data_IF_437310418431
#
_entry.id   IF_437310418431
#
_cell.length_a   1.000
_cell.length_b   1.000
_cell.length_c   1.000
_cell.angle_alpha   90.00
_cell.angle_beta   90.00
_cell.angle_gamma   90.00
#
_symmetry.space_group_name_H-M   'P 1'
#
loop_
_entity.id
_entity.type
_entity.pdbx_description
1 polymer ?
#
# COMPACT_ATOMS: atom_id res chain seq x y z
N UNK A 1 7.53 -5.85 3.16
CA UNK A 1 6.48 -6.45 2.50
C UNK A 1 5.34 -6.26 3.13
N UNK A 2 4.93 -6.72 3.94
CA UNK A 2 3.70 -7.14 4.82
C UNK A 2 3.41 -6.15 5.34
N UNK A 3 4.15 -5.05 5.69
CA UNK A 3 3.43 -3.51 6.42
C UNK A 3 3.20 -2.45 5.51
N UNK A 4 3.41 -2.41 4.51
CA UNK A 4 3.25 -2.26 3.26
C UNK A 4 2.16 -2.29 2.83
N UNK A 5 1.73 -3.19 2.21
CA UNK A 5 0.53 -3.90 1.87
C UNK A 5 -0.67 -3.60 3.15
N UNK A 6 -0.54 -4.08 4.22
CA UNK A 6 -1.18 -3.75 5.47
C UNK A 6 -1.40 -1.95 5.70
N UNK A 7 -0.82 -1.62 4.83
CA UNK A 7 -1.12 0.50 4.88
C UNK A 7 -2.03 0.49 4.02
N UNK A 8 -1.60 0.15 2.59
CA UNK A 8 -2.67 0.38 1.76
C UNK A 8 -3.63 -0.36 1.71
N UNK A 9 -3.84 -1.55 2.55
CA UNK A 9 -4.92 -2.15 2.39
C UNK A 9 -6.10 -1.11 3.26
N UNK A 10 -5.06 -1.15 4.42
CA UNK A 10 -6.07 0.07 5.72
C UNK A 10 -6.75 1.08 5.16
N UNK A 11 -5.90 2.22 4.33
CA UNK A 11 -6.24 3.41 3.63
C UNK A 11 -7.41 3.12 2.85
N UNK A 12 -7.63 1.80 2.08
CA UNK A 12 -8.14 1.85 0.93
C UNK A 12 -9.61 1.73 1.39
N UNK A 13 -9.65 0.28 2.62
CA UNK A 13 -10.86 0.19 3.38
C UNK A 13 -11.43 1.44 4.21
N UNK A 14 -10.40 2.48 4.92
CA UNK A 14 -11.02 3.88 5.52
C UNK A 14 -11.92 4.57 4.06
N UNK A 15 -10.95 4.70 2.98
CA UNK A 15 -11.48 5.49 2.14
C UNK A 15 -12.59 5.35 1.48
N UNK A 16 -12.48 3.84 1.41
CA UNK A 16 -13.66 2.92 0.81
C UNK A 16 -15.24 3.45 1.54
N UNK A 17 -15.14 2.92 2.83
CA UNK A 17 -15.97 3.30 4.21
C UNK A 17 -16.33 4.63 3.67
N UNK A 18 -15.63 6.04 4.27
CA UNK A 18 -15.93 7.21 4.27
C UNK A 18 -16.35 7.71 3.02
N UNK A 19 -16.08 7.30 1.88
CA UNK A 19 -17.03 7.55 0.42
C UNK A 19 -18.35 6.98 0.30
N UNK A 20 -18.61 5.84 1.22
CA UNK A 20 -20.06 4.95 0.98
C UNK A 20 -20.87 5.55 2.14
N UNK A 21 -20.38 5.97 2.97
CA UNK A 21 -21.26 7.14 4.11
C UNK A 21 -22.03 8.02 3.72
N UNK A 22 -20.89 9.07 2.81
CA UNK A 22 -21.12 10.42 2.23
C UNK A 22 -21.82 10.09 0.89
N UNK A 23 -21.47 9.30 0.30
CA UNK A 23 -22.44 8.80 -0.66
C UNK A 23 -24.67 8.59 -0.15
N UNK A 24 -23.79 7.73 0.69
CA UNK A 24 -25.56 7.24 1.48
C UNK A 24 -26.09 8.74 1.88
N UNK A 25 -25.23 9.40 3.09
CA UNK A 25 -25.71 10.67 3.14
C UNK A 25 -26.19 11.89 2.45
N UNK A 26 -25.55 12.21 1.30
CA UNK A 26 -25.74 12.96 0.01
C UNK A 26 -27.13 12.24 -0.93
N UNK A 27 -26.86 11.02 -0.66
CA UNK A 27 -28.57 10.47 -2.17
C UNK A 27 -29.91 10.86 -1.06
N UNK A 28 -29.72 10.39 0.54
CA UNK A 28 -30.81 10.56 1.41
C UNK A 28 -31.11 11.73 2.21
N UNK A 29 -30.13 12.50 1.97
CA UNK A 29 -30.24 13.80 2.34
C UNK A 29 -31.17 15.12 1.47
N UNK A 30 -30.49 14.67 0.03
CA UNK A 30 -30.95 15.35 -1.12
C UNK A 30 -32.91 14.73 -1.47
N UNK A 31 -32.72 13.49 -1.08
CA UNK A 31 -34.32 13.33 -1.42
C UNK A 31 -34.86 13.74 -0.40
N UNK A 32 -34.44 13.77 0.97
CA UNK A 32 -35.38 13.86 1.66
C UNK A 32 -35.81 15.56 1.64
N UNK A 33 -35.19 16.46 1.25
CA UNK A 33 -35.07 17.62 1.11
C UNK A 33 -35.98 18.48 0.01
N UNK A 34 -35.78 17.72 -0.90
CA UNK A 34 -36.70 17.72 -2.44
C UNK A 34 -38.16 17.39 -1.79
N UNK A 35 -38.07 16.21 -1.21
CA UNK A 35 -39.77 16.01 -0.80
C UNK A 35 -40.30 16.47 0.44
N UNK A 36 -39.44 17.43 0.77
CA UNK A 36 -39.89 18.58 1.95
C UNK A 36 -40.10 19.66 1.77
N UNK A 37 -39.43 20.11 0.47
CA UNK A 37 -39.95 21.02 -0.38
C UNK A 37 -40.53 21.03 -1.19
N UNK A 38 -41.29 20.03 -1.72
CA UNK A 38 -42.69 19.76 -2.27
C UNK A 38 -43.85 19.30 -1.44
N UNK A 39 -43.66 18.55 -0.31
CA UNK A 39 -44.32 18.91 0.07
C UNK A 39 -45.16 20.25 0.96
N UNK A 40 -44.09 20.88 1.98
CA UNK A 40 -44.74 21.91 1.94
C UNK A 40 -45.09 23.39 1.53
N UNK A 41 -44.26 22.94 -0.14
CA UNK A 41 -45.05 23.79 -1.04
C UNK A 41 -46.38 23.19 -1.41
N UNK A 42 -46.65 22.30 -1.69
CA UNK A 42 -48.05 21.73 -1.98
C UNK A 42 -49.07 22.32 -0.88
N UNK A 43 -48.70 21.60 0.43
CA UNK A 43 -49.44 21.74 1.55
C UNK A 43 -50.27 23.25 1.53
N UNK A 44 -48.90 24.28 1.08
CA UNK A 44 -48.98 25.85 0.90
C UNK A 44 -50.21 26.18 0.16
N UNK A 45 -50.34 25.64 -0.65
CA UNK A 45 -51.20 25.66 -1.78
C UNK A 45 -52.34 25.31 -1.12
N UNK A 46 -52.75 24.07 -0.52
CA UNK A 46 -54.10 23.80 -0.40
C UNK A 46 -54.56 24.81 0.85
N UNK A 47 -53.99 25.31 1.41
CA UNK A 47 -54.34 26.12 2.34
C UNK A 47 -55.21 27.34 2.51
N UNK A 48 -55.35 27.15 1.50
CA UNK A 48 -56.70 28.34 0.67
C UNK A 48 -58.21 27.70 1.07
N UNK A 49 -57.94 26.01 1.24
CA UNK A 49 -59.01 25.52 0.78
C UNK A 49 -60.19 25.52 2.19
N UNK A 50 -60.95 25.23 2.20
CA UNK A 50 -62.03 24.79 3.63
C UNK A 50 -61.93 23.50 3.26
N UNK A 51 -62.44 22.62 4.82
CA UNK A 51 -62.32 21.28 4.60
C UNK A 51 -63.35 20.65 3.51
N UNK A 52 -64.35 21.03 3.26
CA UNK A 52 -65.09 20.84 1.96
C UNK A 52 -64.50 20.38 0.85
N UNK A 53 -64.20 21.62 0.77
CA UNK A 53 -63.46 22.01 -0.62
C UNK A 53 -62.12 21.26 -1.00
N UNK A 54 -61.25 20.74 0.04
CA UNK A 54 -60.11 20.18 0.61
C UNK A 54 -59.75 18.53 -0.35
N UNK A 55 -61.07 17.96 -0.08
CA UNK A 55 -61.71 17.05 -0.80
C UNK A 55 -61.75 16.44 -2.23
N UNK A 56 -62.35 17.49 -3.48
CA UNK A 56 -62.62 17.68 -4.35
C UNK A 56 -61.38 18.17 -4.77
N UNK A 57 -60.36 19.04 -4.26
CA UNK A 57 -59.27 19.47 -4.71
C UNK A 57 -57.94 18.45 -4.55
N UNK A 58 -58.36 18.09 -3.82
CA UNK A 58 -57.42 17.11 -3.71
C UNK A 58 -56.93 15.44 -4.34
N UNK A 59 -58.84 15.24 -4.65
CA UNK A 59 -58.75 13.92 -5.85
C UNK A 59 -58.78 14.74 -7.26
N UNK A 60 -58.79 15.48 -7.49
CA UNK A 60 -58.41 16.37 -8.62
C UNK A 60 -56.83 16.68 -8.82
N UNK A 61 -56.43 16.82 -7.81
CA UNK A 61 -54.91 16.84 -8.27
C UNK A 61 -54.44 15.85 -8.08
N UNK A 62 -54.65 14.74 -7.15
CA UNK A 62 -53.85 13.03 -7.36
C UNK A 62 -54.39 12.89 -8.70
N UNK A 63 -55.88 13.33 -9.16
CA UNK A 63 -55.83 12.76 -10.85
C UNK A 63 -54.76 12.94 -11.71
N UNK A 64 -54.71 14.48 -12.16
CA UNK A 64 -53.71 15.66 -12.78
C UNK A 64 -52.09 15.34 -12.43
N UNK A 65 -52.12 14.20 -11.32
CA UNK A 65 -50.48 14.32 -10.71
C UNK A 65 -49.29 13.79 -11.85
N UNK A 66 -48.70 14.47 -12.22
CA UNK A 66 -47.71 13.91 -13.31
C UNK A 66 -46.90 13.01 -12.72
N UNK A 67 -45.77 12.83 -11.79
CA UNK A 67 -45.16 12.08 -11.93
C UNK A 67 -45.49 11.02 -10.73
N UNK A 68 -46.24 10.19 -10.94
CA UNK A 68 -47.31 8.92 -10.44
C UNK A 68 -46.53 7.52 -10.21
N UNK A 69 -44.94 7.80 -11.39
CA UNK A 69 -43.92 6.35 -11.36
C UNK A 69 -43.26 6.59 -10.52
N UNK A 70 -42.92 7.70 -9.97
CA UNK A 70 -41.91 7.96 -9.29
C UNK A 70 -42.22 8.48 -7.94
N UNK A 71 -43.18 9.27 -7.89
CA UNK A 71 -43.53 9.34 -6.48
C UNK A 71 -45.15 9.12 -6.70
N UNK A 72 -45.53 8.89 -5.08
CA UNK A 72 -46.53 8.75 -4.54
C UNK A 72 -47.52 10.06 -4.10
N UNK A 73 -48.32 10.37 -4.46
CA UNK A 73 -49.17 11.40 -3.31
C UNK A 73 -50.24 10.77 -2.42
N UNK A 74 -50.12 11.18 -1.25
CA UNK A 74 -51.33 10.34 -0.26
C UNK A 74 -52.20 11.67 0.15
N UNK A 75 -53.27 12.04 0.26
CA UNK A 75 -53.80 12.89 1.11
C UNK A 75 -54.83 12.02 2.30
N UNK A 76 -54.23 12.68 3.34
CA UNK A 76 -54.78 11.71 4.74
C UNK A 76 -55.64 12.63 5.23
N UNK A 77 -56.81 12.25 5.59
CA UNK A 77 -57.42 13.16 6.78
C UNK A 77 -57.20 13.20 8.35
N UNK A 78 -57.98 14.23 8.59
CA UNK A 78 -57.23 14.35 10.21
C UNK A 78 -57.71 13.24 11.17
N UNK A 79 -58.36 12.58 10.98
CA UNK A 79 -58.29 10.81 11.88
C UNK A 79 -57.02 10.11 11.54
N UNK A 80 -56.41 10.36 10.15
CA UNK A 80 -55.38 9.77 9.90
C UNK A 80 -55.44 8.63 8.90
N UNK A 81 -56.93 8.54 8.24
CA UNK A 81 -57.25 7.77 7.34
C UNK A 81 -57.18 8.47 5.79
N UNK A 82 -56.41 7.47 4.66
CA UNK A 82 -56.23 8.08 3.84
C UNK A 82 -57.62 8.11 2.72
N UNK A 83 -57.49 9.89 2.45
CA UNK A 83 -58.55 10.42 1.33
C UNK A 83 -58.55 9.57 0.09
N UNK A 84 -57.44 10.10 -0.60
CA UNK A 84 -56.80 9.25 -1.72
C UNK A 84 -55.34 9.96 -1.95
N UNK A 85 -54.83 8.63 -3.16
CA UNK A 85 -53.44 8.08 -3.67
C UNK A 85 -53.26 8.61 -4.66
N UNK A 86 -52.10 9.21 -5.58
CA UNK A 86 -52.06 9.32 -7.07
C UNK A 86 -52.02 7.86 -7.65
N UNK A 87 -51.60 6.35 -6.74
CA UNK A 87 -51.59 5.18 -7.46
C UNK A 87 -52.47 4.34 -7.53
N UNK A 88 -53.46 4.33 -6.63
CA UNK A 88 -54.87 3.99 -7.23
C UNK A 88 -55.04 2.34 -6.19
N UNK A 89 -53.40 2.32 -5.56
CA UNK A 89 -53.79 0.33 -5.33
C UNK A 89 -54.17 0.87 -3.64
N UNK A 90 -54.50 1.96 -3.04
CA UNK A 90 -54.44 1.69 -1.39
C UNK A 90 -56.18 2.47 -1.54
N UNK A 91 -56.75 1.37 -0.83
CA UNK A 91 -58.27 1.69 -0.41
C UNK A 91 -58.43 2.87 0.32
N UNK A 92 -59.07 3.33 0.74
CA UNK A 92 -59.87 4.92 0.66
C UNK A 92 -60.10 4.28 2.22
N UNK A 93 -60.07 4.78 3.17
CA UNK A 93 -60.33 4.42 4.41
C UNK A 93 -59.31 3.63 5.09
N UNK A 94 -58.08 3.05 4.71
CA UNK A 94 -56.63 2.72 5.22
C UNK A 94 -55.93 3.50 6.08
N UNK A 95 -55.19 3.50 7.33
CA UNK A 95 -54.58 3.93 7.94
C UNK A 95 -53.02 3.57 7.61
N UNK A 96 -52.09 4.48 7.06
CA UNK A 96 -51.25 3.91 6.68
C UNK A 96 -49.82 3.83 8.01
N UNK A 97 -50.38 4.53 9.18
CA UNK A 97 -49.94 4.03 10.58
C UNK A 97 -48.52 4.47 10.87
N UNK A 98 -48.12 5.22 9.91
CA UNK A 98 -46.50 5.89 10.22
C UNK A 98 -46.10 7.15 10.54
N UNK A 99 -44.86 7.18 11.52
CA UNK A 99 -44.79 8.38 12.44
C UNK A 99 -44.76 9.65 11.69
N UNK A 100 -44.53 9.92 10.53
CA UNK A 100 -44.47 11.14 9.81
C UNK A 100 -45.50 11.46 9.85
N UNK A 101 -46.82 10.60 9.91
CA UNK A 101 -48.46 11.67 9.61
C UNK A 101 -48.45 11.98 10.78
N UNK A 102 -48.60 11.20 11.90
CA UNK A 102 -49.13 11.25 13.46
C UNK A 102 -48.09 12.47 13.83
N UNK A 103 -46.82 12.75 13.45
CA UNK A 103 -45.92 13.62 13.78
C UNK A 103 -46.25 15.10 13.10
N UNK A 104 -46.50 14.76 11.66
CA UNK A 104 -46.85 16.28 11.10
C UNK A 104 -48.36 16.78 11.61
N UNK A 105 -48.87 16.05 12.04
CA UNK A 105 -50.47 16.61 12.61
C UNK A 105 -50.41 16.83 14.38
N UNK A 106 -49.31 16.52 14.58
CA UNK A 106 -49.66 16.99 16.52
C UNK A 106 -47.85 18.41 16.37
N UNK A 107 -47.08 18.44 14.83
CA UNK A 107 -46.25 19.45 15.49
C UNK A 107 -46.75 20.18 14.88
N UNK A 108 -47.43 20.68 13.53
CA UNK A 108 -47.84 21.67 12.59
C UNK A 108 -46.54 21.81 11.63
N UNK A 109 -45.65 20.92 11.72
CA UNK A 109 -44.48 21.19 10.85
C UNK A 109 -44.36 19.88 9.57
N UNK A 110 -43.82 19.91 9.01
CA UNK A 110 -42.70 18.84 7.58
C UNK A 110 -42.72 17.57 8.28
N UNK A 111 -42.77 16.61 8.58
CA UNK A 111 -42.10 15.45 9.21
C UNK A 111 -41.53 14.65 8.03
N UNK A 112 -40.34 14.32 8.17
CA UNK A 112 -39.59 13.27 7.06
C UNK A 112 -39.74 11.74 7.84
N UNK A 113 -39.74 10.51 7.08
CA UNK A 113 -39.45 9.34 7.69
C UNK A 113 -39.00 8.52 6.92
N UNK A 114 -37.82 7.69 6.98
CA UNK A 114 -37.52 6.83 6.05
C UNK A 114 -37.52 5.16 6.79
N UNK A 115 -37.96 4.50 6.16
CA UNK A 115 -38.61 2.90 7.06
C UNK A 115 -39.19 1.91 5.50
N UNK A 116 -39.97 0.88 6.65
CA UNK A 116 -40.38 0.32 5.32
C UNK A 116 -42.09 0.03 5.52
N UNK A 117 -42.37 0.43 4.12
CA UNK A 117 -43.40 0.68 4.51
C UNK A 117 -44.62 -0.98 4.95
N UNK A 118 -45.75 0.02 5.72
CA UNK A 118 -46.36 -1.67 6.71
C UNK A 118 -47.02 -2.59 5.78
N UNK A 119 -47.29 -2.29 4.43
CA UNK A 119 -48.26 -2.97 3.27
C UNK A 119 -47.40 -3.48 2.50
N UNK A 120 -46.27 -2.85 1.93
CA UNK A 120 -45.62 -3.59 0.98
C UNK A 120 -44.44 -4.39 1.42
N UNK A 121 -44.11 -3.88 2.44
CA UNK A 121 -42.81 -4.57 3.45
C UNK A 121 -41.43 -3.44 2.35
N UNK A 122 -41.85 -2.83 1.45
CA UNK A 122 -40.34 -1.89 0.25
C UNK A 122 -39.66 -0.64 1.43
N UNK A 123 -38.94 -0.68 1.15
CA UNK A 123 -37.91 0.53 1.85
C UNK A 123 -38.19 1.70 1.43
N UNK A 124 -38.82 2.70 1.82
CA UNK A 124 -39.23 3.72 1.29
C UNK A 124 -39.28 5.10 2.00
N UNK A 125 -39.19 5.76 1.34
CA UNK A 125 -38.81 7.67 2.39
C UNK A 125 -40.21 8.50 2.10
N UNK A 126 -41.03 8.50 2.63
CA UNK A 126 -41.99 9.49 3.06
C UNK A 126 -42.14 10.92 3.77
N UNK A 127 -42.74 11.83 3.17
CA UNK A 127 -42.69 13.20 3.65
C UNK A 127 -43.91 13.89 4.33
N UNK A 128 -44.72 13.77 5.18
CA UNK A 128 -45.91 14.20 5.79
C UNK A 128 -45.98 15.74 5.75
N UNK A 129 -46.68 16.74 5.06
CA UNK A 129 -47.21 18.06 5.35
C UNK A 129 -47.87 18.22 5.92
N UNK A 130 -48.65 18.95 7.48
CA UNK A 130 -49.60 19.46 7.41
C UNK A 130 -50.35 20.56 6.78
N UNK A 131 -51.73 20.36 6.19
CA UNK A 131 -52.53 21.17 5.85
C UNK A 131 -53.37 21.78 6.69
N UNK A 132 -52.60 23.18 6.59
CA UNK A 132 -53.76 24.61 7.46
C UNK A 132 -54.40 25.49 7.37
N UNK A 133 -55.73 25.35 7.50
CA UNK A 133 -56.45 26.37 7.13
C UNK A 133 -57.09 26.98 7.84
N UNK A 134 -56.81 28.89 8.18
CA UNK A 134 -57.28 29.54 9.39
C UNK A 134 -56.57 29.00 10.53
N UNK A 135 -55.45 28.40 10.72
CA UNK A 135 -54.83 27.88 12.42
C UNK A 135 -55.21 26.51 12.37
N UNK A 136 -55.92 25.98 11.54
CA UNK A 136 -56.98 24.40 12.33
C UNK A 136 -55.81 23.51 11.09
N UNK A 137 -55.39 22.31 11.20
CA UNK A 137 -55.53 20.94 10.47
C UNK A 137 -56.51 20.81 10.39
N UNK A 138 -56.84 20.80 8.30
CA UNK A 138 -57.64 19.95 7.60
C UNK A 138 -57.59 19.10 7.18
N UNK A 139 -56.06 18.23 6.86
CA UNK A 139 -55.71 17.42 6.81
C UNK A 139 -54.23 17.29 6.61
N UNK A 140 -53.44 16.24 6.06
CA UNK A 140 -52.03 16.52 5.72
C UNK A 140 -51.62 15.58 4.31
N UNK A 141 -50.51 16.55 3.59
CA UNK A 141 -50.33 15.83 2.16
C UNK A 141 -48.81 14.77 2.33
N UNK A 142 -49.10 14.15 2.02
CA UNK A 142 -47.73 13.21 2.34
C UNK A 142 -47.07 12.29 0.79
N UNK A 143 -45.81 12.60 0.17
CA UNK A 143 -45.00 11.83 -0.71
C UNK A 143 -44.70 11.07 -0.26
N UNK A 144 -44.45 10.28 -0.57
CA UNK A 144 -43.61 9.13 -0.63
C UNK A 144 -42.86 8.27 -1.97
N UNK A 145 -41.47 7.58 -1.86
CA UNK A 145 -40.93 7.23 -2.56
C UNK A 145 -40.02 6.34 -2.51
N UNK A 146 -40.15 5.12 -3.08
CA UNK A 146 -39.38 4.00 -3.17
C UNK A 146 -37.58 4.14 -3.07
N UNK A 147 -37.17 3.71 -1.89
CA UNK A 147 -35.92 3.91 -1.61
C UNK A 147 -34.86 3.14 -2.71
N UNK A 148 -35.37 1.99 -3.51
CA UNK A 148 -34.90 0.66 -4.49
C UNK A 148 -33.82 1.74 -5.59
N UNK A 149 -34.49 2.79 -6.09
CA UNK A 149 -33.41 3.18 -7.12
C UNK A 149 -32.37 3.91 -6.58
N UNK A 150 -32.10 4.25 -5.13
CA UNK A 150 -31.35 4.58 -3.95
C UNK A 150 -30.31 3.38 -3.90
N UNK A 151 -31.04 2.58 -3.31
CA UNK A 151 -30.04 1.26 -3.18
C UNK A 151 -28.98 1.07 -4.12
N UNK A 152 -29.96 0.44 -5.67
CA UNK A 152 -29.54 0.31 -6.47
C UNK A 152 -28.18 0.66 -6.89
N UNK A 153 -27.99 2.51 -7.02
CA UNK A 153 -27.25 3.14 -7.12
C UNK A 153 -26.15 3.18 -6.05
N UNK A 154 -26.51 2.93 -5.05
CA UNK A 154 -25.45 2.37 -3.61
C UNK A 154 -24.24 1.38 -4.02
N UNK A 155 -25.42 0.04 -4.39
CA UNK A 155 -24.67 -1.03 -5.10
C UNK A 155 -23.93 -0.70 -5.99
N UNK A 156 -23.94 0.15 -7.15
CA UNK A 156 -23.38 0.24 -8.63
C UNK A 156 -22.05 0.64 -8.06
N UNK A 157 -22.12 1.96 -7.25
CA UNK A 157 -20.95 2.28 -6.94
C UNK A 157 -19.85 2.25 -5.67
N UNK A 158 -20.40 1.21 -4.69
CA UNK A 158 -19.76 -0.01 -4.29
C UNK A 158 -19.00 -0.68 -5.25
N UNK A 159 -19.69 -1.24 -6.11
CA UNK A 159 -19.16 -2.17 -7.18
C UNK A 159 -17.95 -1.85 -7.88
N UNK A 160 -18.30 -0.69 -8.03
CA UNK A 160 -17.11 0.08 -8.73
C UNK A 160 -15.90 0.22 -8.35
N UNK A 161 -16.12 1.09 -6.90
CA UNK A 161 -15.09 1.82 -5.82
C UNK A 161 -14.54 0.12 -5.49
N UNK A 162 -15.29 -1.15 -5.53
CA UNK A 162 -14.13 -2.44 -4.70
C UNK A 162 -13.39 -3.08 -5.98
N UNK A 163 -14.26 -2.33 -7.30
CA UNK A 163 -13.21 -2.78 -8.24
C UNK A 163 -12.02 -1.97 -8.53
N UNK A 164 -12.04 -0.85 -8.66
CA UNK A 164 -10.93 -0.26 -8.24
C UNK A 164 -9.79 -0.47 -7.45
N UNK A 165 -10.37 -0.65 -6.08
CA UNK A 165 -9.90 -0.87 -4.84
C UNK A 165 -9.25 -2.65 -5.49
N UNK A 166 -9.36 -3.60 -5.43
CA UNK A 166 -8.40 -4.73 -6.04
C UNK A 166 -7.75 -4.31 -7.02
N UNK A 167 -7.92 -3.53 -8.38
CA UNK A 167 -7.14 -3.41 -9.53
C UNK A 167 -5.77 -2.50 -8.62
N UNK A 168 -5.98 -1.81 -7.63
CA UNK A 168 -4.94 -1.25 -7.04
C UNK A 168 -3.84 -1.82 -6.04
N UNK A 169 -4.53 -2.62 -5.33
CA UNK A 169 -3.99 -4.12 -4.77
C UNK A 169 -2.90 -4.95 -5.93
N UNK A 170 -3.73 -5.32 -6.51
CA UNK A 170 -3.02 -5.81 -7.63
C UNK A 170 -2.19 -5.12 -8.21
N UNK A 171 -1.83 -4.01 -8.56
CA UNK A 171 -0.53 -3.25 -8.72
C UNK A 171 0.28 -3.10 -7.89
N UNK A 172 -0.07 -3.32 -6.32
CA UNK A 172 0.94 -2.41 -5.63
C UNK A 172 1.40 -3.53 -5.17
N UNK A 173 0.55 -5.55 -5.39
CA UNK A 173 1.31 -6.70 -5.40
C UNK A 173 2.57 -6.70 -6.14
N UNK A 174 1.88 -6.39 -7.10
CA UNK A 174 3.06 -6.95 -8.57
C UNK A 174 4.37 -5.85 -8.79
N UNK A 175 4.16 -4.64 -8.30
CA UNK A 175 5.27 -3.73 -8.28
C UNK A 175 6.02 -3.50 -6.92
N UNK A 176 5.75 -4.44 -5.55
CA UNK A 176 6.61 -4.95 -4.55
C UNK A 176 7.33 -6.21 -5.20
N UNK A 177 6.84 -6.98 -5.67
CA UNK A 177 7.35 -8.37 -6.24
C UNK A 177 8.09 -7.98 -7.21
N UNK A 178 8.49 -6.94 -8.40
CA UNK A 178 9.22 -6.57 -9.17
C UNK A 178 10.17 -6.03 -8.31
N UNK A 179 10.08 -4.84 -7.34
CA UNK A 179 10.97 -4.41 -6.00
C UNK A 179 11.85 -5.07 -5.58
N UNK A 180 11.40 -6.14 -5.02
CA UNK A 180 12.20 -7.27 -4.22
C UNK A 180 13.21 -7.50 -5.28
N UNK A 181 12.84 -8.35 -6.10
CA UNK A 181 13.69 -9.07 -7.37
C UNK A 181 14.61 -8.23 -7.72
N UNK A 182 14.50 -7.12 -7.91
CA UNK A 182 15.09 -6.11 -9.05
C UNK A 182 16.10 -5.46 -8.03
N UNK A 183 15.76 -5.13 -7.18
CA UNK A 183 16.59 -4.36 -6.27
C UNK A 183 17.15 -4.99 -4.47
N UNK A 184 16.03 -5.91 -4.04
CA UNK A 184 16.46 -6.05 -2.87
C UNK A 184 17.43 -7.66 -3.16
N UNK A 185 17.00 -8.66 -3.86
CA UNK A 185 17.79 -9.92 -3.50
C UNK A 185 18.99 -9.62 -4.17
N UNK A 186 19.66 -8.71 -5.11
CA UNK A 186 20.38 -8.26 -5.78
C UNK A 186 21.64 -7.73 -4.68
N UNK A 187 20.68 -6.65 -4.06
CA UNK A 187 21.65 -5.65 -2.90
C UNK A 187 22.34 -6.63 -1.77
N UNK A 188 21.08 -7.86 -1.49
CA UNK A 188 21.60 -8.61 -0.62
C UNK A 188 22.88 -9.61 -0.58
N UNK A 189 22.79 -10.17 -1.85
CA UNK A 189 23.57 -11.03 -2.48
C UNK A 189 25.27 -10.34 -2.83
N UNK A 190 25.25 -8.98 -3.02
CA UNK A 190 26.28 -8.26 -3.11
C UNK A 190 27.17 -7.83 -1.78
N UNK A 191 25.70 -7.92 -1.07
CA UNK A 191 26.64 -7.90 0.40
C UNK A 191 27.30 -8.50 1.66
N UNK A 192 26.37 -10.04 1.16
CA UNK A 192 26.98 -11.19 1.26
C UNK A 192 28.19 -11.90 0.61
N UNK A 193 28.47 -11.48 -0.51
CA UNK A 193 29.38 -11.38 -1.21
C UNK A 193 30.73 -10.67 -0.30
N UNK A 194 30.48 -9.50 -0.61
CA UNK A 194 31.50 -8.53 0.25
C UNK A 194 31.79 -9.09 1.62
N UNK A 195 31.06 -9.25 2.16
CA UNK A 195 31.84 -10.14 3.74
C UNK A 195 32.08 -10.89 3.20
N UNK A 196 32.07 -12.06 2.69
CA UNK A 196 33.04 -13.21 2.00
C UNK A 196 34.10 -12.93 1.41
N UNK A 197 34.02 -11.91 1.14
CA UNK A 197 35.96 -11.13 0.40
C UNK A 197 36.33 -10.71 1.41
N UNK A 198 35.71 -9.74 2.81
CA UNK A 198 36.41 -9.26 3.66
C UNK A 198 36.65 -10.42 4.53
N UNK A 199 36.40 -11.89 5.09
CA UNK A 199 36.20 -12.87 5.21
C UNK A 199 37.88 -13.92 4.90
N UNK A 200 38.30 -13.15 3.75
CA UNK A 200 39.28 -13.75 2.74
C UNK A 200 38.83 -14.98 1.96
N UNK A 201 37.44 -14.93 1.08
CA UNK A 201 37.23 -15.32 0.59
C UNK A 201 37.40 -15.16 -0.95
N UNK A 202 38.29 -14.89 -1.03
CA UNK A 202 38.66 -13.89 -2.55
C UNK A 202 38.94 -14.26 -4.19
N UNK A 203 38.09 -13.92 -4.87
CA UNK A 203 37.53 -14.16 -6.65
C UNK A 203 36.26 -14.83 -6.67
N UNK A 204 35.53 -14.56 -5.70
CA UNK A 204 34.09 -14.99 -6.03
C UNK A 204 33.64 -14.02 -6.82
N UNK A 205 32.70 -14.39 -7.55
CA UNK A 205 31.95 -13.82 -8.66
C UNK A 205 30.22 -13.70 -8.30
N UNK A 206 29.62 -12.78 -8.82
CA UNK A 206 28.33 -12.48 -8.57
C UNK A 206 27.82 -12.33 -9.83
N UNK A 207 26.74 -13.07 -10.55
CA UNK A 207 25.68 -13.08 -11.30
C UNK A 207 25.71 -12.18 -11.96
N UNK A 208 25.65 -11.39 -12.91
CA UNK A 208 25.00 -10.01 -13.47
C UNK A 208 24.05 -10.37 -14.18
N UNK A 209 22.91 -9.60 -13.21
CA UNK A 209 21.21 -10.32 -13.48
C UNK A 209 20.56 -8.72 -14.68
N UNK A 210 21.10 -7.54 -14.31
CA UNK A 210 20.61 -6.81 -14.66
C UNK A 210 21.59 -5.65 -15.61
N UNK A 211 21.38 -4.94 -16.24
CA UNK A 211 21.94 -3.62 -16.96
C UNK A 211 21.69 -2.73 -16.80
N UNK A 212 21.88 -2.22 -15.30
CA UNK A 212 21.53 -1.05 -14.44
C UNK A 212 22.67 -0.43 -13.61
N UNK A 213 22.45 0.31 -12.53
CA UNK A 213 22.92 0.66 -11.88
C UNK A 213 23.91 -0.32 -10.57
N UNK A 214 22.79 -1.51 -10.35
CA UNK A 214 22.91 -2.93 -9.67
C UNK A 214 23.99 -3.68 -10.01
N UNK A 215 23.65 -3.63 -11.82
CA UNK A 215 24.95 -4.40 -12.73
C UNK A 215 25.86 -3.78 -12.70
N UNK A 216 25.97 -2.38 -12.95
CA UNK A 216 27.54 -1.73 -12.81
C UNK A 216 27.65 -2.15 -11.26
N UNK A 217 27.27 -1.90 -10.07
CA UNK A 217 27.78 -2.36 -8.89
C UNK A 217 28.20 -3.47 -9.00
N UNK A 218 27.31 -4.70 -9.30
CA UNK A 218 27.84 -6.01 -9.21
C UNK A 218 28.72 -6.05 -10.21
N UNK A 219 29.30 -5.76 -11.48
CA UNK A 219 30.79 -5.70 -12.34
C UNK A 219 31.47 -4.86 -11.48
N UNK A 220 31.49 -3.70 -10.20
CA UNK A 220 32.38 -3.21 -9.90
C UNK A 220 33.42 -4.24 -8.41
N UNK A 221 32.34 -5.00 -7.59
CA UNK A 221 32.38 -5.90 -6.74
C UNK A 221 33.39 -7.13 -7.22
N UNK A 222 32.77 -7.59 -8.38
CA UNK A 222 33.32 -8.96 -9.01
C UNK A 222 34.49 -8.38 -9.55
N UNK A 223 34.86 -7.24 -9.98
CA UNK A 223 36.62 -6.92 -10.47
C UNK A 223 37.51 -6.55 -9.14
N UNK A 224 36.41 -6.12 -8.16
CA UNK A 224 37.40 -5.93 -6.89
C UNK A 224 38.32 -7.60 -6.41
N UNK A 225 37.16 -8.23 -6.34
CA UNK A 225 37.61 -9.48 -5.98
C UNK A 225 38.50 -9.92 -6.53
N UNK A 226 38.36 -10.12 -7.78
CA UNK A 226 39.21 -10.57 -8.52
C UNK A 226 40.68 -9.92 -8.54
N UNK A 227 40.77 -8.54 -8.22
CA UNK A 227 42.35 -7.46 -8.25
C UNK A 227 42.71 -8.53 -6.71
N UNK A 228 42.12 -8.38 -5.40
CA UNK A 228 42.50 -8.45 -4.32
C UNK A 228 42.89 -10.21 -4.24
N UNK A 229 42.35 -10.98 -4.92
CA UNK A 229 42.73 -12.45 -5.49
C UNK A 229 44.19 -12.63 -5.87
N UNK A 230 44.33 -11.66 -7.41
CA UNK A 230 45.28 -11.85 -7.74
C UNK A 230 46.85 -10.76 -6.82
N UNK A 231 46.45 -10.24 -6.04
CA UNK A 231 47.13 -9.57 -5.36
C UNK A 231 47.94 -10.41 -4.11
N UNK A 232 47.02 -10.87 -3.66
CA UNK A 232 47.04 -12.31 -2.76
C UNK A 232 47.97 -13.28 -2.93
N UNK A 233 47.79 -13.75 -4.34
CA UNK A 233 49.03 -14.61 -5.19
C UNK A 233 50.05 -14.11 -4.86
N UNK A 234 50.08 -13.49 -5.64
CA UNK A 234 51.48 -12.39 -5.98
C UNK A 234 52.17 -12.05 -4.58
N UNK A 235 51.29 -11.64 -3.72
CA UNK A 235 52.29 -11.89 -2.09
C UNK A 235 52.51 -12.92 -1.70
N UNK A 236 51.82 -13.73 -2.18
CA UNK A 236 52.48 -15.44 -1.34
C UNK A 236 53.32 -15.97 -2.54
N UNK A 237 52.88 -15.78 -3.68
CA UNK A 237 54.37 -16.23 -4.85
C UNK A 237 55.62 -15.28 -3.96
N UNK A 238 55.54 -14.16 -4.24
CA UNK A 238 56.63 -13.54 -3.49
C UNK A 238 57.12 -13.79 -2.25
N UNK A 239 56.33 -13.92 -1.12
CA UNK A 239 56.81 -14.75 0.48
C UNK A 239 57.60 -16.19 -0.11
N UNK A 240 57.15 -16.91 -0.58
CA UNK A 240 57.66 -18.12 -0.91
C UNK A 240 59.03 -18.34 -2.04
N UNK A 241 59.16 -17.51 -3.19
CA UNK A 241 60.22 -17.16 -3.54
C UNK A 241 61.43 -16.21 -2.39
N UNK A 242 61.32 -15.76 -2.17
CA UNK A 242 62.03 -14.89 -0.40
C UNK A 242 62.37 -16.06 0.07
N UNK A 243 61.33 -16.77 0.28
CA UNK A 243 61.72 -18.38 2.04
C UNK A 243 62.70 -18.86 0.86
N UNK A 244 62.26 -19.40 -0.05
CA UNK A 244 63.43 -20.11 -0.96
C UNK A 244 64.95 -19.59 -0.93
N UNK A 245 64.94 -18.25 -1.69
CA UNK A 245 66.15 -17.30 -1.84
C UNK A 245 67.29 -17.50 -0.82
N UNK A 246 66.50 -17.48 0.63
CA UNK A 246 67.03 -17.28 1.42
C UNK A 246 67.26 -18.48 2.26
N UNK A 247 66.94 -19.76 2.22
CA UNK A 247 67.02 -20.99 2.79
C UNK A 247 68.03 -21.42 2.46
N UNK A 248 68.71 -21.16 1.37
CA UNK A 248 69.78 -21.76 0.44
C UNK A 248 71.24 -21.18 0.86
N UNK A 249 71.43 -19.78 0.87
CA UNK A 249 72.68 -19.31 1.13
C UNK A 249 72.80 -19.74 2.83
N UNK A 250 71.69 -19.58 3.67
CA UNK A 250 71.49 -20.32 4.88
C UNK A 250 71.83 -21.58 5.53
N UNK A 251 71.57 -22.47 4.45
CA UNK A 251 71.83 -23.73 4.47
C UNK A 251 73.71 -23.87 4.22
N UNK A 252 74.01 -23.40 3.50
CA UNK A 252 75.41 -23.18 2.93
C UNK A 252 76.63 -22.69 4.11
N UNK A 253 75.59 -21.80 5.14
CA UNK A 253 76.85 -21.19 6.28
C UNK A 253 76.48 -22.12 7.35
N UNK A 254 75.18 -22.77 8.14
CA UNK A 254 75.18 -24.03 8.67
C UNK A 254 75.71 -24.64 8.38
N UNK A 255 76.04 -25.69 7.19
CA UNK A 255 76.26 -26.57 7.22
C UNK A 255 77.95 -26.16 7.34
N UNK A 256 78.53 -25.25 6.76
CA UNK A 256 79.85 -25.00 6.52
C UNK A 256 80.70 -24.88 8.00
N UNK A 257 79.49 -23.91 9.10
CA UNK A 257 79.79 -23.61 10.21
C UNK A 257 79.91 -25.06 11.02
N UNK A 258 78.66 -25.48 10.92
CA UNK A 258 78.53 -26.93 11.31
C UNK A 258 80.00 -28.22 11.43
N UNK A 259 80.30 -27.84 9.99
CA UNK A 259 81.56 -29.20 9.64
C UNK A 259 82.97 -28.40 9.97
N UNK A 260 83.25 -27.42 10.13
CA UNK A 260 84.55 -26.22 10.74
C UNK A 260 84.14 -26.57 12.77
N UNK A 261 83.23 -26.66 12.92
CA UNK A 261 82.85 -26.86 14.48
C UNK A 261 83.12 -28.39 14.95
N UNK A 262 82.99 -29.45 14.25
CA UNK A 262 82.80 -30.58 14.44
C UNK A 262 84.45 -31.36 14.59
N UNK A 263 85.29 -30.15 14.07
CA UNK A 263 86.69 -30.20 13.99
C UNK A 263 87.15 -31.58 13.03
N UNK A 264 86.26 -31.93 11.99
CA UNK A 264 86.29 -32.89 10.88
C UNK A 264 87.57 -32.02 9.62
N UNK A 265 87.78 -31.48 9.43
CA UNK A 265 88.88 -30.50 8.51
C UNK A 265 90.07 -30.58 8.86
N UNK A 266 90.63 -31.41 8.93
CA UNK A 266 92.22 -31.38 8.76
C UNK A 266 93.34 -30.31 8.17
N UNK A 267 92.42 -29.76 7.20
CA UNK A 267 93.54 -29.19 6.73
C UNK A 267 93.19 -27.56 6.68
N UNK A 268 94.23 -27.00 7.27
CA UNK A 268 93.88 -25.34 7.64
C UNK A 268 93.58 -24.53 5.95
N UNK A 269 93.59 -25.44 5.18
CA UNK A 269 93.02 -24.69 3.39
C UNK A 269 91.85 -25.33 3.63
N UNK A 270 91.13 -26.38 3.84
CA UNK A 270 89.81 -26.22 3.77
C UNK A 270 88.97 -25.53 4.75
N UNK A 271 89.08 -25.50 5.82
CA UNK A 271 88.74 -24.38 7.32
C UNK A 271 89.08 -22.91 6.59
N UNK A 272 90.13 -22.24 5.98
CA UNK A 272 89.39 -21.21 5.34
C UNK A 272 88.93 -21.08 4.26
N UNK A 273 88.47 -22.10 3.48
CA UNK A 273 87.97 -21.90 1.92
C UNK A 273 86.28 -22.28 2.63
N UNK A 274 85.91 -22.82 3.83
CA UNK A 274 84.52 -22.88 4.14
C UNK A 274 84.07 -21.56 5.03
N UNK A 275 85.15 -20.28 5.34
CA UNK A 275 84.97 -19.31 6.08
C UNK A 275 84.77 -18.63 5.07
N UNK A 276 85.73 -18.71 4.03
CA UNK A 276 85.52 -17.49 2.84
C UNK A 276 83.98 -18.17 2.15
N UNK A 277 83.11 -19.18 1.85
CA UNK A 277 81.91 -19.11 1.59
C UNK A 277 80.95 -18.78 2.69
N UNK A 278 80.90 -18.61 4.02
CA UNK A 278 80.30 -18.52 4.84
C UNK A 278 80.36 -16.68 4.89
N UNK A 279 81.42 -16.04 4.67
CA UNK A 279 81.78 -14.39 4.33
C UNK A 279 81.01 -14.32 3.06
N UNK A 280 81.13 -15.17 2.20
CA UNK A 280 80.48 -15.07 0.65
C UNK A 280 79.03 -15.22 0.85
N UNK A 281 78.40 -15.87 1.27
CA UNK A 281 77.07 -16.08 1.23
C UNK A 281 76.53 -15.22 2.90
N UNK A 282 77.29 -14.70 3.60
CA UNK A 282 76.84 -13.76 4.72
C UNK A 282 76.57 -12.40 4.14
N UNK A 283 77.15 -12.14 2.89
CA UNK A 283 76.96 -10.90 2.15
C UNK A 283 76.30 -10.71 0.76
N UNK A 284 75.72 -11.82 0.76
CA UNK A 284 74.76 -12.44 -0.73
C UNK A 284 73.34 -11.96 0.13
N UNK A 285 73.57 -12.43 1.67
CA UNK A 285 71.81 -12.40 2.29
C UNK A 285 72.41 -10.89 2.42
N UNK A 286 73.13 -10.43 3.12
CA UNK A 286 73.08 -8.72 3.54
C UNK A 286 72.63 -7.94 2.36
N UNK A 287 72.96 -7.91 0.74
CA UNK A 287 72.30 -7.43 -0.15
C UNK A 287 71.24 -7.86 -0.87
N UNK A 288 70.73 -8.46 -0.70
CA UNK A 288 69.24 -9.56 -0.78
C UNK A 288 68.36 -8.73 0.30
N UNK A 289 68.33 -8.64 1.30
CA UNK A 289 68.06 -7.94 2.19
C UNK A 289 67.55 -6.64 2.05
N UNK A 290 68.63 -5.75 1.49
CA UNK A 290 68.75 -4.70 1.07
C UNK A 290 67.91 -4.34 0.04
N UNK A 291 68.15 -4.76 -1.00
CA UNK A 291 66.80 -4.81 -2.49
C UNK A 291 65.85 -4.71 -2.12
N UNK A 292 65.47 -6.20 -1.01
CA UNK A 292 63.84 -6.49 -0.61
C UNK A 292 63.18 -4.74 0.29
N UNK A 293 64.24 -4.16 1.01
CA UNK A 293 64.01 -3.28 1.79
C UNK A 293 63.49 -1.88 0.78
N UNK A 294 64.48 -1.98 -0.54
CA UNK A 294 64.39 -0.71 -1.21
C UNK A 294 63.25 -1.38 -2.66
N UNK A 295 62.99 -2.23 -2.70
CA UNK A 295 61.56 -3.02 -3.66
C UNK A 295 60.05 -2.43 -2.39
N UNK A 296 59.90 -2.92 -1.31
CA UNK A 296 58.84 -2.46 -0.33
C UNK A 296 58.79 -0.82 -0.39
N UNK A 297 60.27 -0.12 0.29
CA UNK A 297 59.68 1.85 -0.11
C UNK A 297 58.77 2.30 -1.34
N UNK A 298 59.43 1.39 -2.81
CA UNK A 298 58.55 1.98 -3.96
C UNK A 298 57.19 1.09 -3.84
N UNK A 299 56.75 0.74 -3.37
CA UNK A 299 55.50 -0.03 -3.28
C UNK A 299 54.51 1.01 -2.25
N UNK A 300 55.12 1.69 -0.84
CA UNK A 300 54.55 2.74 -0.09
C UNK A 300 54.74 4.09 -0.73
N UNK A 301 55.01 4.73 -1.83
CA UNK A 301 55.03 5.56 -2.25
C UNK A 301 54.43 6.10 -3.87
#
# INVERSE_FOLDING_TARGET
>A
LVNSMGVVTLILLLAMGTLTLSLWAYYEGSMRDNLSSRASDTARSFSVYTRREYRTAAQDYVAKFPDKQKLEVQFIETDGSLLCTSYGLTTSGTMPGTPDITGAMESGDVKPWTGQDPQTGERIMAVSAPIIYQGTTVGVIRFVTSMAAVDRQLFLSIGVCTLIGIAILTMVYFSNLYFVRSIVEPLASINETARLIADGSYGIQIEKKFDDEIGELTDTINDMSLKIKQSEKTQSEFISSVSHELRTPLTAITGWAETIQSGELKDPGDVRKGMDIIVSEAHRLTNMVEELLEFSRIEDG
#
